data_IF_677380550116
#
_entry.id   IF_677380550116
#
_cell.length_a   1.000
_cell.length_b   1.000
_cell.length_c   1.000
_cell.angle_alpha   90.00
_cell.angle_beta   90.00
_cell.angle_gamma   90.00
#
_symmetry.space_group_name_H-M   'P 1'
#
loop_
_entity.id
_entity.type
_entity.pdbx_description
1 polymer ?
#
# COMPACT_ATOMS: atom_id res chain seq x y z
N UNK A 1 -3.92 -13.08 12.22
CA UNK A 1 -4.99 -13.35 11.09
C UNK A 1 -5.00 -14.28 10.42
N UNK A 2 -5.78 -15.76 10.73
CA UNK A 2 -5.53 -16.96 9.72
C UNK A 2 -5.83 -16.25 7.84
N UNK A 3 -4.83 -16.78 7.43
CA UNK A 3 -4.78 -16.33 5.81
C UNK A 3 -5.19 -17.95 5.10
N UNK A 4 -6.23 -18.03 4.18
CA UNK A 4 -7.09 -19.04 3.45
C UNK A 4 -6.06 -18.94 2.02
N UNK A 5 -5.70 -20.00 1.51
CA UNK A 5 -4.46 -20.32 1.39
C UNK A 5 -5.00 -20.40 -0.29
N UNK A 6 -6.28 -20.48 -0.38
CA UNK A 6 -7.11 -20.71 -1.71
C UNK A 6 -7.24 -19.18 -1.98
N UNK A 7 -7.60 -18.48 -1.01
CA UNK A 7 -7.61 -17.19 -1.33
C UNK A 7 -6.32 -16.00 -1.86
N UNK A 8 -5.43 -16.57 -0.79
CA UNK A 8 -3.73 -15.68 -1.39
C UNK A 8 -3.32 -16.40 -3.03
N UNK A 9 -3.78 -17.46 -2.96
CA UNK A 9 -3.40 -18.02 -4.50
C UNK A 9 -4.28 -17.43 -5.45
N UNK A 10 -4.98 -16.71 -5.43
CA UNK A 10 -6.54 -16.62 -6.16
C UNK A 10 -6.17 -14.96 -6.40
N UNK A 11 -5.60 -14.37 -5.59
CA UNK A 11 -5.60 -12.69 -5.70
C UNK A 11 -3.84 -12.82 -5.73
N UNK A 12 -2.56 -13.34 -5.80
CA UNK A 12 -1.74 -13.25 -6.99
C UNK A 12 -1.04 -14.45 -7.63
N UNK A 13 -0.38 -13.75 -8.44
CA UNK A 13 0.18 -14.71 -9.68
C UNK A 13 1.69 -15.14 -8.91
N UNK A 14 1.82 -14.57 -8.04
CA UNK A 14 3.42 -14.76 -7.21
C UNK A 14 2.64 -15.82 -6.34
N UNK A 15 2.03 -15.84 -5.54
CA UNK A 15 1.31 -16.89 -4.56
C UNK A 15 0.75 -18.24 -5.28
N UNK A 16 0.13 -18.08 -6.07
CA UNK A 16 -0.72 -18.87 -7.36
C UNK A 16 0.67 -20.02 -7.52
N UNK A 17 1.91 -19.48 -8.09
CA UNK A 17 2.69 -20.04 -8.83
C UNK A 17 3.88 -20.72 -7.55
N UNK A 18 4.40 -20.11 -6.40
CA UNK A 18 4.37 -20.79 -5.14
C UNK A 18 3.91 -21.75 -4.53
N UNK A 19 2.23 -21.72 -4.58
CA UNK A 19 1.73 -22.80 -3.91
C UNK A 19 1.07 -23.93 -4.58
N UNK A 20 1.96 -23.78 -5.83
CA UNK A 20 1.76 -25.11 -6.97
C UNK A 20 2.83 -25.91 -6.62
N UNK A 21 3.24 -26.93 -7.31
CA UNK A 21 3.50 -28.37 -6.96
C UNK A 21 5.19 -28.63 -6.76
N UNK A 22 6.11 -27.65 -6.89
CA UNK A 22 7.70 -27.55 -7.13
C UNK A 22 8.07 -27.02 -6.03
N UNK A 23 7.42 -26.23 -5.12
CA UNK A 23 8.38 -25.76 -4.03
C UNK A 23 8.22 -26.14 -2.63
N UNK A 24 8.40 -25.79 -2.01
CA UNK A 24 8.72 -26.63 -0.45
C UNK A 24 7.50 -26.06 0.42
N UNK A 25 7.44 -24.46 0.34
CA UNK A 25 5.96 -24.19 0.40
C UNK A 25 4.77 -24.75 0.00
N UNK A 26 5.02 -25.28 -1.39
CA UNK A 26 3.53 -25.98 -1.62
C UNK A 26 3.03 -27.49 -0.51
N UNK A 27 3.74 -27.90 0.29
CA UNK A 27 3.21 -28.06 1.39
C UNK A 27 3.14 -28.13 2.64
N UNK A 28 3.66 -27.27 2.97
CA UNK A 28 3.70 -26.17 3.99
C UNK A 28 2.79 -25.71 4.35
N UNK A 29 2.14 -25.36 6.07
CA UNK A 29 0.77 -24.61 6.26
C UNK A 29 1.58 -23.10 6.14
N UNK A 30 3.19 -23.25 6.55
CA UNK A 30 3.69 -21.62 7.42
C UNK A 30 4.96 -21.33 5.79
N UNK A 31 4.61 -20.35 5.40
CA UNK A 31 4.87 -19.65 4.20
C UNK A 31 5.88 -18.37 5.14
N UNK A 32 7.53 -17.68 4.94
CA UNK A 32 7.71 -17.05 5.60
C UNK A 32 7.90 -16.30 4.42
N UNK A 33 8.25 -14.66 4.85
CA UNK A 33 8.04 -14.00 3.95
C UNK A 33 9.15 -13.04 4.39
N UNK A 34 10.30 -12.79 3.84
CA UNK A 34 11.80 -11.57 4.50
C UNK A 34 10.93 -10.68 3.54
N UNK A 35 11.93 -9.38 4.02
CA UNK A 35 12.26 -8.33 3.89
C UNK A 35 11.39 -7.35 3.68
N UNK A 36 9.97 -7.21 3.77
CA UNK A 36 8.52 -7.03 3.84
C UNK A 36 8.65 -6.07 5.28
N UNK A 37 7.87 -5.22 5.38
CA UNK A 37 6.87 -4.98 6.65
C UNK A 37 6.22 -5.60 7.00
N UNK A 38 5.67 -5.34 8.20
CA UNK A 38 4.96 -6.39 8.67
C UNK A 38 3.03 -5.88 8.35
N UNK A 39 3.28 -4.36 8.68
CA UNK A 39 1.80 -3.89 8.32
C UNK A 39 1.46 -3.72 6.63
N UNK A 40 2.44 -3.71 5.91
CA UNK A 40 1.96 -3.47 4.30
C UNK A 40 1.61 -5.04 3.77
N UNK A 41 2.13 -5.91 4.38
CA UNK A 41 1.29 -7.50 4.23
C UNK A 41 -0.08 -7.29 4.26
N UNK A 42 0.02 -6.92 6.30
CA UNK A 42 -1.18 -7.34 6.79
C UNK A 42 -2.43 -6.14 5.72
N UNK A 43 -2.25 -5.67 5.08
CA UNK A 43 -3.17 -4.33 4.25
C UNK A 43 -3.54 -4.88 3.11
N UNK A 44 -2.84 -6.00 2.63
CA UNK A 44 -2.93 -6.84 1.48
C UNK A 44 -3.82 -8.18 1.60
N UNK A 45 -3.25 -8.51 2.90
CA UNK A 45 -4.46 -9.95 3.37
C UNK A 45 -5.48 -10.10 3.53
N UNK A 46 -5.76 -8.41 4.53
CA UNK A 46 -7.12 -8.37 4.93
C UNK A 46 -7.98 -7.63 4.00
N UNK A 47 -7.02 -7.13 2.92
CA UNK A 47 -8.22 -6.60 1.42
C UNK A 47 -8.65 -7.84 0.92
N UNK A 48 -7.88 -8.66 0.83
CA UNK A 48 -8.51 -10.11 -0.08
C UNK A 48 -9.25 -11.09 1.00
N UNK A 49 -8.99 -10.87 2.26
CA UNK A 49 -9.93 -11.58 3.24
C UNK A 49 -11.49 -10.80 3.77
N UNK A 50 -11.65 -9.56 3.09
CA UNK A 50 -12.82 -9.01 3.25
C UNK A 50 -12.57 -8.36 5.37
N UNK A 51 -11.19 -8.30 5.51
CA UNK A 51 -11.19 -7.73 6.82
C UNK A 51 -10.59 -6.02 6.99
N UNK A 52 -10.93 -5.79 5.68
CA UNK A 52 -9.41 -4.31 5.82
C UNK A 52 -10.01 -3.01 7.12
N UNK A 53 -11.10 -3.04 7.55
CA UNK A 53 -11.85 -2.32 8.36
C UNK A 53 -11.40 -2.75 9.90
N UNK A 54 -10.81 -3.54 9.70
CA UNK A 54 -10.05 -3.97 10.80
C UNK A 54 -8.78 -3.06 11.32
N UNK A 55 -8.26 -2.72 10.49
CA UNK A 55 -7.34 -1.69 10.18
C UNK A 55 -7.61 -0.20 10.49
N UNK A 56 -7.52 0.71 11.30
CA UNK A 56 -7.99 2.34 11.20
C UNK A 56 -6.57 3.02 10.37
N UNK A 57 -7.33 3.56 9.94
CA UNK A 57 -6.74 4.76 8.84
C UNK A 57 -5.98 5.30 9.73
N UNK A 58 -6.15 5.97 10.82
CA UNK A 58 -5.61 6.36 11.50
C UNK A 58 -3.80 6.29 11.88
N UNK A 59 -3.80 4.65 12.13
CA UNK A 59 -3.07 3.65 12.31
C UNK A 59 -1.56 3.44 11.36
N UNK A 60 -2.11 3.82 10.37
CA UNK A 60 -1.39 3.91 8.86
C UNK A 60 0.03 5.53 8.34
N UNK A 61 1.10 4.90 8.60
CA UNK A 61 1.86 6.06 8.00
C UNK A 61 1.57 6.19 6.64
N UNK A 62 2.53 7.45 5.61
CA UNK A 62 2.63 7.30 4.64
C UNK A 62 3.89 6.20 4.31
N UNK A 63 4.76 6.16 5.19
CA UNK A 63 5.66 5.01 4.87
C UNK A 63 4.99 3.74 5.12
N UNK A 64 4.16 3.30 5.49
CA UNK A 64 3.24 1.54 5.31
C UNK A 64 2.77 1.85 3.78
N UNK A 65 2.18 3.09 3.68
CA UNK A 65 1.81 3.33 2.10
C UNK A 65 2.47 2.90 1.23
N UNK A 66 4.21 3.48 1.40
CA UNK A 66 5.45 3.18 0.43
C UNK A 66 5.33 1.49 0.67
N UNK A 67 5.47 1.09 1.44
CA UNK A 67 5.83 -0.30 1.11
C UNK A 67 4.49 -1.48 1.11
N UNK A 68 3.43 -0.88 0.77
CA UNK A 68 1.68 -1.32 0.15
C UNK A 68 2.51 -1.16 -0.98
N UNK A 69 2.81 -0.45 -1.74
CA UNK A 69 3.49 -0.04 -3.28
C UNK A 69 4.38 -1.55 -3.55
N UNK A 70 5.61 -1.14 -2.47
CA UNK A 70 6.70 -2.16 -2.49
C UNK A 70 5.81 -3.71 -3.18
N UNK A 71 5.46 -4.12 -1.83
CA UNK A 71 4.72 -5.62 -1.81
C UNK A 71 4.25 -5.26 -3.25
N UNK A 72 3.20 -4.54 -3.67
CA UNK A 72 2.17 -4.91 -4.70
C UNK A 72 3.15 -5.16 -6.03
N UNK A 73 4.38 -4.83 -6.13
CA UNK A 73 5.25 -5.00 -7.06
C UNK A 73 5.78 -6.68 -6.85
N UNK A 74 6.23 -5.98 -5.65
CA UNK A 74 6.89 -7.52 -5.31
C UNK A 74 6.15 -9.14 -5.56
N UNK A 75 4.93 -8.73 -4.85
CA UNK A 75 4.14 -9.86 -4.96
C UNK A 75 3.14 -10.32 -6.17
N UNK A 76 2.90 -9.09 -7.15
CA UNK A 76 2.04 -9.20 -8.47
C UNK A 76 0.52 -8.99 -7.47
N UNK A 77 0.27 -7.82 -6.56
CA UNK A 77 -0.76 -7.77 -6.11
C UNK A 77 -1.61 -6.55 -7.01
N UNK A 78 -2.97 -6.69 -7.53
CA UNK A 78 -3.52 -5.68 -8.26
C UNK A 78 -3.39 -4.50 -7.86
N UNK A 79 -2.96 -3.43 -7.80
CA UNK A 79 -2.68 -2.23 -7.19
C UNK A 79 -4.42 -1.23 -7.41
N UNK A 80 -4.87 -1.35 -8.52
CA UNK A 80 -6.36 -1.16 -8.90
C UNK A 80 -7.47 -1.30 -7.47
N UNK A 81 -6.98 -2.82 -6.86
CA UNK A 81 -7.82 -3.05 -6.16
C UNK A 81 -8.13 -2.14 -4.59
N UNK A 82 -6.97 -1.89 -4.69
CA UNK A 82 -6.62 -1.05 -3.47
C UNK A 82 -7.56 0.84 -3.47
N UNK A 83 -7.21 1.00 -4.74
CA UNK A 83 -7.66 3.09 -5.28
C UNK A 83 -8.39 2.89 -4.16
N UNK A 84 -9.65 2.77 -3.93
CA UNK A 84 -11.11 3.30 -3.07
C UNK A 84 -10.30 3.58 -1.88
N UNK A 85 -10.14 2.37 -1.41
CA UNK A 85 -9.43 2.76 0.45
C UNK A 85 -8.12 3.58 -0.03
N UNK A 86 -7.13 3.63 -0.38
CA UNK A 86 -6.20 4.48 -0.63
C UNK A 86 -7.02 6.08 -0.89
N UNK A 87 -7.75 6.25 -1.18
CA UNK A 87 -8.20 7.98 -1.31
C UNK A 87 -9.27 7.90 -0.06
N UNK A 88 -9.48 7.09 0.72
CA UNK A 88 -10.37 6.96 1.94
C UNK A 88 -8.97 7.36 3.15
N UNK A 89 -7.91 6.52 3.03
CA UNK A 89 -6.91 6.88 3.40
C UNK A 89 -6.00 8.00 3.07
N UNK A 90 -6.03 8.57 2.25
CA UNK A 90 -5.35 9.90 2.12
C UNK A 90 -6.42 10.91 2.46
N UNK A 91 -7.50 11.14 2.38
CA UNK A 91 -8.35 12.03 2.86
C UNK A 91 -8.09 12.22 4.28
N UNK A 92 -8.52 10.65 4.84
CA UNK A 92 -8.48 10.96 6.44
C UNK A 92 -6.57 11.68 6.58
N UNK A 93 -5.98 11.14 6.57
CA UNK A 93 -4.16 11.41 6.15
C UNK A 93 -4.19 13.23 6.15
N UNK A 94 -4.99 13.46 5.00
CA UNK A 94 -5.00 14.88 5.13
C UNK A 94 -6.06 15.82 6.36
N UNK A 95 -6.55 15.19 6.41
CA UNK A 95 -7.82 15.82 7.72
C UNK A 95 -7.10 16.31 8.79
N UNK A 96 -6.02 14.95 9.03
CA UNK A 96 -5.47 14.85 10.30
C UNK A 96 -4.19 15.92 10.61
N UNK A 97 -3.79 16.37 9.86
CA UNK A 97 -2.90 17.71 9.59
C UNK A 97 -1.48 16.96 9.62
N UNK A 98 -1.52 15.70 9.00
CA UNK A 98 0.02 15.34 8.00
C UNK A 98 0.26 16.02 7.34
N UNK A 99 -0.04 17.81 7.22
CA UNK A 99 0.92 18.53 6.72
C UNK A 99 1.94 19.16 7.24
N UNK A 100 2.46 18.55 8.98
CA UNK A 100 3.32 19.54 9.39
C UNK A 100 5.12 18.62 9.23
N UNK A 101 4.88 18.10 8.73
CA UNK A 101 6.36 17.14 7.73
C UNK A 101 6.35 16.96 6.66
N UNK A 102 6.47 18.13 5.74
CA UNK A 102 7.13 18.11 4.21
C UNK A 102 6.76 16.87 3.56
N UNK A 103 5.19 16.62 3.77
CA UNK A 103 4.98 15.68 3.14
C UNK A 103 4.13 15.25 1.56
N UNK A 104 4.41 16.66 1.30
CA UNK A 104 3.61 17.03 -0.23
C UNK A 104 4.72 16.42 -1.19
N UNK A 105 6.09 16.37 -0.60
CA UNK A 105 6.83 15.88 -1.73
C UNK A 105 6.98 14.03 -1.29
N UNK A 106 5.83 13.78 -0.71
CA UNK A 106 5.96 12.15 -0.33
C UNK A 106 4.93 11.05 -1.17
N UNK A 107 3.81 12.05 -1.17
CA UNK A 107 2.88 11.68 -1.22
C UNK A 107 2.20 11.53 -3.12
N UNK A 108 3.28 12.16 -3.83
CA UNK A 108 2.93 12.01 -5.28
C UNK A 108 2.82 10.53 -5.84
N UNK A 109 4.01 9.91 -5.65
CA UNK A 109 4.15 8.54 -6.12
C UNK A 109 2.70 7.85 -5.65
N UNK A 110 2.53 7.53 -4.37
CA UNK A 110 1.28 7.48 -3.84
C UNK A 110 -0.12 7.42 -4.70
N UNK A 111 -0.29 8.84 -5.07
CA UNK A 111 -1.47 9.25 -5.61
C UNK A 111 -0.78 8.94 -7.03
N UNK A 112 0.08 8.95 -7.50
CA UNK A 112 0.19 8.30 -9.17
C UNK A 112 0.32 6.20 -9.16
N UNK A 113 0.97 5.97 -8.09
CA UNK A 113 0.78 4.80 -8.08
C UNK A 113 -0.80 3.97 -7.88
N UNK A 114 -1.59 4.87 -7.33
CA UNK A 114 -3.16 3.92 -7.11
C UNK A 114 -3.80 4.87 -7.89
N UNK A 115 -3.15 6.02 -9.20
CA UNK A 115 -4.10 6.11 -10.18
C UNK A 115 -5.68 7.49 -9.61
N UNK A 116 -4.83 8.45 -8.47
CA UNK A 116 -5.77 9.15 -7.72
C UNK A 116 -5.41 10.61 -8.34
N UNK A 117 -5.42 10.83 -9.26
CA UNK A 117 -5.13 11.83 -10.21
C UNK A 117 -5.61 13.26 -9.33
N UNK A 118 -6.87 13.55 -8.49
CA UNK A 118 -7.20 14.43 -8.32
C UNK A 118 -6.21 14.69 -6.59
N UNK A 119 -6.11 13.55 -6.07
CA UNK A 119 -4.53 13.53 -4.68
C UNK A 119 -3.62 14.23 -5.38
N UNK A 120 -3.29 13.71 -6.39
CA UNK A 120 -2.20 14.23 -7.30
C UNK A 120 -1.63 15.70 -7.64
N UNK A 121 -3.22 16.37 -7.94
CA UNK A 121 -3.59 17.68 -8.63
C UNK A 121 -3.44 18.41 -7.55
N UNK A 122 -4.39 17.78 -6.20
CA UNK A 122 -3.86 18.99 -5.11
C UNK A 122 -2.65 18.96 -4.07
N UNK A 123 -1.65 17.55 -4.40
CA UNK A 123 -0.15 17.88 -3.87
C UNK A 123 0.56 18.92 -4.82
N UNK A 124 0.58 18.67 -6.05
CA UNK A 124 1.50 19.08 -6.95
C UNK A 124 1.15 20.65 -6.87
N UNK A 125 -0.04 21.00 -6.56
CA UNK A 125 -0.51 22.54 -6.37
C UNK A 125 0.11 23.12 -4.86
N UNK A 126 -0.16 22.19 -4.41
CA UNK A 126 0.23 22.71 -2.81
C UNK A 126 1.93 23.02 -2.83
N UNK A 127 3.08 22.46 -3.61
CA UNK A 127 4.20 22.15 -3.84
C UNK A 127 4.43 23.74 -4.44
N UNK A 128 3.92 23.79 -5.83
CA UNK A 128 4.08 25.22 -6.60
C UNK A 128 3.89 26.40 -5.89
N UNK A 129 2.64 26.25 -4.94
CA UNK A 129 2.37 27.80 -4.53
C UNK A 129 2.46 28.02 -3.37
N UNK A 130 2.91 26.98 -2.42
CA UNK A 130 2.52 27.23 -0.84
C UNK A 130 3.92 26.14 -0.35
N UNK A 131 4.61 25.86 -0.88
CA UNK A 131 6.17 25.33 -0.28
C UNK A 131 7.25 26.43 -0.86
N UNK A 132 8.24 27.04 0.49
CA UNK A 132 9.08 27.44 0.13
C UNK A 132 10.31 26.90 -0.51
N UNK A 133 11.03 26.04 -2.00
CA UNK A 133 12.10 25.43 -2.26
C UNK A 133 11.47 24.65 -3.87
N UNK A 134 12.47 24.36 -4.17
CA UNK A 134 12.40 23.31 -5.39
C UNK A 134 11.29 22.29 -4.96
N UNK A 135 10.51 21.83 -6.05
CA UNK A 135 9.86 20.45 -5.90
C UNK A 135 10.41 19.45 -6.57
N UNK A 136 10.66 18.39 -5.36
CA UNK A 136 11.38 17.06 -5.23
C UNK A 136 10.12 16.35 -4.53
N UNK A 137 10.95 14.83 -4.82
CA UNK A 137 10.12 13.84 -4.52
C UNK A 137 11.19 13.33 -3.32
N UNK A 138 10.50 12.75 -2.08
CA UNK A 138 11.37 12.44 -1.18
C UNK A 138 10.86 10.82 -1.07
N UNK A 139 11.71 9.58 -0.99
CA UNK A 139 11.05 8.01 -0.39
C UNK A 139 11.56 8.74 1.49
N UNK A 140 10.55 7.71 1.59
CA UNK A 140 10.57 7.97 3.56
C UNK A 140 11.48 6.72 4.42
#
# INVERSE_FOLDING_TARGET
>A
MHVKRDILANSSRYFKTMMGSRWTESKGDIIVLEDDTMRSMEIWLRYHHCTLDAISLDDISVADIWHVILASDQYQFDRDELQEWFIRWFRNATAGGIHCDRLANKLMLPCYAFDYAKGFQVRTRSLAYEERGHIMEVNP
#
